data_IF_005360110235
#
_entry.id   IF_005360110235
#
_cell.length_a   1.000
_cell.length_b   1.000
_cell.length_c   1.000
_cell.angle_alpha   90.00
_cell.angle_beta   90.00
_cell.angle_gamma   90.00
#
_symmetry.space_group_name_H-M   'P 1'
#
loop_
_entity.id
_entity.type
_entity.pdbx_description
1 polymer ?
#
# COMPACT_ATOMS: atom_id res chain seq x y z
N UNK A 1 8.88 -11.17 12.95
CA UNK A 1 9.44 -11.62 12.01
C UNK A 1 9.24 -11.35 10.80
N UNK A 2 10.39 -11.74 10.12
CA UNK A 2 10.59 -10.75 8.52
C UNK A 2 9.48 -11.59 7.55
N UNK A 3 8.43 -11.07 7.00
CA UNK A 3 7.58 -12.21 5.69
C UNK A 3 8.67 -12.39 4.48
N UNK A 4 8.55 -14.06 4.67
CA UNK A 4 9.26 -14.89 3.50
C UNK A 4 8.27 -14.89 1.94
N UNK A 5 7.36 -15.84 2.31
CA UNK A 5 6.11 -15.99 1.18
C UNK A 5 5.37 -15.01 1.09
N UNK A 6 4.64 -14.92 -0.20
CA UNK A 6 3.20 -14.15 -0.69
C UNK A 6 2.32 -14.96 0.41
N UNK A 7 1.28 -13.93 0.60
CA UNK A 7 -0.36 -14.33 1.00
C UNK A 7 -1.09 -14.54 -0.11
N UNK A 8 -1.21 -15.69 -0.63
CA UNK A 8 -2.21 -15.75 -1.81
C UNK A 8 -2.40 -17.47 -1.34
N UNK A 9 -3.80 -17.83 -1.96
CA UNK A 9 -4.19 -19.38 -1.42
C UNK A 9 -4.30 -19.62 -3.28
N UNK A 10 -4.38 -18.96 -4.22
CA UNK A 10 -4.71 -19.35 -6.02
C UNK A 10 -3.60 -19.90 -6.39
N UNK A 11 -3.46 -20.81 -7.13
CA UNK A 11 -2.29 -20.74 -7.87
C UNK A 11 -2.40 -20.06 -9.04
N UNK A 12 -1.19 -18.80 -8.93
CA UNK A 12 -0.74 -17.81 -9.96
C UNK A 12 0.34 -18.86 -10.89
N UNK A 13 -0.30 -18.39 -12.27
CA UNK A 13 0.90 -18.65 -13.92
C UNK A 13 1.27 -17.51 -13.04
N UNK A 14 3.10 -18.26 -13.24
CA UNK A 14 3.92 -17.38 -12.71
C UNK A 14 5.05 -16.67 -14.18
N UNK A 15 4.66 -17.39 -15.30
CA UNK A 15 4.84 -16.76 -17.26
C UNK A 15 4.27 -15.64 -17.08
N UNK A 16 2.91 -15.10 -16.98
CA UNK A 16 2.10 -13.43 -17.07
C UNK A 16 1.97 -13.29 -15.38
N UNK A 17 2.68 -12.88 -14.72
CA UNK A 17 2.67 -12.36 -13.43
C UNK A 17 4.05 -11.73 -13.05
N UNK A 18 4.10 -10.59 -12.40
CA UNK A 18 5.56 -10.14 -12.08
C UNK A 18 5.21 -9.85 -10.20
N UNK A 19 5.86 -10.04 -9.17
CA UNK A 19 5.87 -10.09 -7.97
C UNK A 19 6.78 -9.01 -7.29
N UNK A 20 6.32 -8.39 -5.77
CA UNK A 20 7.03 -7.85 -5.30
C UNK A 20 6.97 -7.27 -3.78
N UNK A 21 7.64 -7.26 -3.19
CA UNK A 21 7.50 -7.48 -1.52
C UNK A 21 8.35 -6.32 -1.30
N UNK A 22 8.09 -5.35 -0.51
CA UNK A 22 8.16 -4.43 0.64
C UNK A 22 8.31 -4.73 1.80
N UNK A 23 9.60 -5.20 2.30
CA UNK A 23 9.53 -5.67 3.56
C UNK A 23 9.77 -4.74 4.78
N UNK A 24 8.84 -5.20 5.66
CA UNK A 24 9.27 -4.36 6.87
C UNK A 24 9.38 -2.49 6.81
N UNK A 25 8.26 -2.25 5.83
CA UNK A 25 8.73 -0.49 5.47
C UNK A 25 7.83 0.30 7.20
N UNK A 26 8.40 1.48 6.70
CA UNK A 26 8.10 2.33 7.97
C UNK A 26 6.75 3.23 7.21
N UNK A 27 5.50 2.20 7.55
CA UNK A 27 4.31 2.80 7.15
C UNK A 27 3.38 2.03 7.95
N UNK A 28 2.16 3.09 7.88
CA UNK A 28 0.66 2.39 8.98
C UNK A 28 0.07 1.44 8.36
N UNK A 29 -0.33 -0.07 8.66
CA UNK A 29 -0.76 -1.23 8.59
C UNK A 29 -2.10 -0.36 7.82
N UNK A 30 -2.95 0.24 8.82
CA UNK A 30 -4.06 0.43 8.39
C UNK A 30 -4.19 1.28 6.95
N UNK A 31 -3.72 2.58 6.73
CA UNK A 31 -3.58 3.25 5.57
C UNK A 31 -3.37 1.99 4.60
N UNK A 32 -2.23 1.26 4.93
CA UNK A 32 -1.99 0.19 3.32
C UNK A 32 -3.28 -0.32 3.30
N UNK A 33 -3.64 -0.68 4.03
CA UNK A 33 -4.75 -2.14 3.70
C UNK A 33 -5.92 -1.26 3.37
N UNK A 34 -6.11 -0.30 3.14
CA UNK A 34 -6.90 0.73 2.36
C UNK A 34 -6.35 1.03 1.16
N UNK A 35 -5.22 1.40 1.24
CA UNK A 35 -4.34 1.75 -0.47
C UNK A 35 -4.92 0.46 -0.75
N UNK A 36 -4.75 -0.53 -0.73
CA UNK A 36 -4.64 -2.12 -1.32
C UNK A 36 -6.28 -2.24 -1.58
N UNK A 37 -6.50 -1.85 -0.87
CA UNK A 37 -8.49 -2.01 -1.41
C UNK A 37 -8.68 -1.12 -2.47
N UNK A 38 -7.89 -0.15 -2.57
CA UNK A 38 -8.22 1.26 -3.57
C UNK A 38 -7.78 0.73 -5.08
N UNK A 39 -6.54 0.12 -4.58
CA UNK A 39 -5.80 -0.22 -5.90
C UNK A 39 -5.81 -1.65 -6.59
N UNK A 40 -6.41 -2.65 -6.04
CA UNK A 40 -6.44 -3.68 -6.22
C UNK A 40 -7.70 -4.13 -7.77
N UNK A 41 -7.05 -4.71 -8.42
CA UNK A 41 -8.07 -4.42 -10.09
C UNK A 41 -8.13 -3.51 -10.94
N UNK A 42 -7.00 -2.55 -10.84
CA UNK A 42 -6.74 -1.39 -11.49
C UNK A 42 -5.29 -1.72 -12.77
N UNK A 43 -5.67 -0.42 -13.81
CA UNK A 43 -4.42 -0.92 -14.36
C UNK A 43 -2.97 -0.26 -13.61
N UNK A 44 -2.20 -0.52 -13.54
CA UNK A 44 -0.74 0.31 -12.58
C UNK A 44 -0.86 1.52 -13.26
N UNK A 45 -0.94 1.94 -14.42
CA UNK A 45 -0.84 3.36 -15.14
C UNK A 45 -1.97 4.34 -14.44
N UNK A 46 -3.03 3.62 -13.92
CA UNK A 46 -3.68 4.39 -13.34
C UNK A 46 -3.71 4.89 -11.92
N UNK A 47 -2.80 3.25 -11.19
CA UNK A 47 -2.44 3.26 -9.77
C UNK A 47 -1.25 4.44 -9.77
N UNK A 48 -0.20 4.19 -10.36
CA UNK A 48 0.54 5.15 -10.74
C UNK A 48 0.16 6.82 -10.61
N UNK A 49 -0.73 7.24 -11.11
CA UNK A 49 -1.31 8.88 -11.40
C UNK A 49 -1.86 9.05 -10.18
N UNK A 50 -2.78 7.68 -9.28
CA UNK A 50 -3.49 8.02 -8.34
C UNK A 50 -2.64 8.33 -7.15
N UNK A 51 -1.12 7.23 -6.99
CA UNK A 51 -0.53 7.82 -5.90
C UNK A 51 0.22 8.77 -6.29
N UNK A 52 0.67 9.59 -6.91
CA UNK A 52 1.25 10.64 -7.55
C UNK A 52 0.31 11.97 -7.03
N UNK A 53 -1.12 11.63 -7.88
CA UNK A 53 -1.83 12.72 -7.37
C UNK A 53 -1.96 12.83 -5.62
N UNK A 54 -1.81 11.73 -4.81
CA UNK A 54 -1.63 11.72 -3.62
C UNK A 54 -0.72 12.66 -2.84
N UNK A 55 -0.16 11.84 -3.65
CA UNK A 55 1.54 12.71 -3.30
C UNK A 55 1.24 14.19 -3.07
N UNK A 56 0.71 15.12 -4.04
CA UNK A 56 0.31 16.08 -4.63
C UNK A 56 -0.93 17.00 -3.71
N UNK A 57 -1.67 15.58 -2.98
CA UNK A 57 -2.45 16.25 -1.89
C UNK A 57 -3.51 16.64 -3.41
N UNK A 58 -3.86 16.11 -4.49
CA UNK A 58 -4.91 16.37 -5.18
C UNK A 58 -6.33 14.85 -5.27
N UNK A 59 -5.52 13.85 -4.97
CA UNK A 59 -6.57 13.12 -4.70
C UNK A 59 -6.74 12.02 -3.14
N UNK A 60 -7.22 12.32 -2.65
CA UNK A 60 -7.30 11.20 -1.14
C UNK A 60 -7.25 9.94 -1.34
N UNK A 61 -7.08 9.05 0.07
CA UNK A 61 -7.03 7.71 0.05
C UNK A 61 -9.10 7.71 0.67
N UNK A 62 -9.82 7.00 0.49
CA UNK A 62 -11.34 6.61 0.57
C UNK A 62 -10.58 5.78 1.88
N UNK A 63 -11.50 6.09 3.47
CA UNK A 63 -11.06 5.37 4.32
C UNK A 63 -12.22 4.60 4.71
N UNK A 64 -12.22 3.33 4.27
CA UNK A 64 -13.38 2.53 4.59
C UNK A 64 -14.12 1.48 5.85
N UNK A 65 -13.04 1.37 6.23
CA UNK A 65 -12.65 0.31 7.22
C UNK A 65 -12.19 0.67 8.76
N UNK A 66 -11.19 1.98 8.37
CA UNK A 66 -10.53 2.45 9.11
C UNK A 66 -10.77 4.05 9.23
N UNK A 67 -12.43 4.24 9.23
CA UNK A 67 -13.02 5.79 9.12
C UNK A 67 -12.96 6.06 10.79
N UNK A 68 -12.87 6.03 11.59
CA UNK A 68 -13.62 6.27 13.29
C UNK A 68 -12.97 7.64 13.23
N UNK A 69 -13.49 8.49 13.52
CA UNK A 69 -12.88 9.92 14.02
C UNK A 69 -12.01 10.55 13.07
N UNK A 70 -12.14 10.70 11.78
CA UNK A 70 -11.99 11.09 10.47
C UNK A 70 -12.98 12.20 9.82
N UNK A 71 -12.11 13.29 9.38
CA UNK A 71 -13.51 14.12 9.00
C UNK A 71 -13.51 14.05 7.48
N UNK A 72 -14.39 14.68 7.06
CA UNK A 72 -15.34 14.51 5.37
C UNK A 72 -13.85 15.48 4.73
N UNK A 73 -13.95 14.98 3.68
CA UNK A 73 -12.83 15.80 2.90
C UNK A 73 -14.01 16.61 2.12
N UNK A 74 -13.67 17.80 1.28
CA UNK A 74 -14.03 18.88 0.81
C UNK A 74 -14.59 18.19 -1.00
N UNK A 75 -15.26 18.42 -1.63
CA UNK A 75 -15.39 17.87 -2.66
C UNK A 75 -16.34 17.03 -2.87
N UNK A 76 -16.72 16.12 -4.10
CA UNK A 76 -17.17 14.91 -4.38
C UNK A 76 -16.61 13.55 -4.08
N UNK A 77 -17.40 12.75 -3.19
CA UNK A 77 -17.14 11.29 -2.71
C UNK A 77 -16.33 10.26 -3.44
N UNK A 78 -15.32 10.18 -2.89
CA UNK A 78 -14.82 9.34 -3.60
C UNK A 78 -14.75 7.66 -3.36
N UNK A 79 -15.41 6.96 -4.37
CA UNK A 79 -15.85 5.55 -4.09
C UNK A 79 -17.12 5.22 -3.21
N UNK A 80 -17.83 6.72 -3.17
CA UNK A 80 -18.89 6.57 -2.36
C UNK A 80 -18.49 6.85 -0.73
N UNK A 81 -17.57 7.34 -0.52
CA UNK A 81 -16.96 7.70 1.19
C UNK A 81 -16.30 9.22 0.93
N UNK A 82 -16.86 9.85 1.66
CA UNK A 82 -16.65 11.29 1.80
C UNK A 82 -15.46 11.89 2.65
N UNK A 83 -15.22 10.55 3.85
CA UNK A 83 -14.19 10.62 4.45
C UNK A 83 -12.57 9.71 3.91
N UNK A 84 -11.66 10.60 4.58
CA UNK A 84 -10.30 10.11 3.50
C UNK A 84 -8.72 11.12 4.18
N UNK A 85 -7.85 10.52 3.77
CA UNK A 85 -6.71 11.59 4.55
C UNK A 85 -5.78 11.20 3.05
N UNK A 86 -4.32 11.55 3.30
CA UNK A 86 -3.39 11.31 2.18
C UNK A 86 -2.13 10.83 3.42
N UNK A 87 -2.37 9.73 3.15
CA UNK A 87 -0.50 9.11 3.99
C UNK A 87 -0.01 9.13 2.92
N UNK A 88 0.49 10.36 3.04
CA UNK A 88 1.84 10.67 2.25
C UNK A 88 3.50 9.07 1.99
N UNK A 89 3.49 9.10 3.29
CA UNK A 89 4.27 8.23 3.61
C UNK A 89 4.25 6.67 3.11
N UNK A 90 2.96 6.42 2.80
CA UNK A 90 2.25 5.29 2.43
C UNK A 90 2.18 5.62 1.07
N UNK A 91 1.80 6.21 -0.08
CA UNK A 91 1.70 6.00 -1.17
C UNK A 91 3.36 6.23 -1.55
N UNK A 92 4.07 6.69 -1.30
CA UNK A 92 6.01 6.65 -1.39
C UNK A 92 5.73 5.59 -1.49
N UNK A 93 5.72 4.74 -0.41
CA UNK A 93 6.06 3.51 -0.61
C UNK A 93 5.75 2.30 -1.29
N UNK A 94 4.01 2.23 -1.50
CA UNK A 94 3.73 1.82 -2.47
C UNK A 94 4.01 2.03 -4.11
N UNK A 95 4.38 3.27 -4.44
CA UNK A 95 5.18 3.61 -5.87
C UNK A 95 6.59 3.14 -5.93
N UNK A 96 7.03 2.91 -5.09
CA UNK A 96 8.70 2.39 -5.65
C UNK A 96 7.89 0.75 -5.12
N UNK A 97 7.12 0.10 -4.85
CA UNK A 97 6.82 -1.38 -4.80
C UNK A 97 6.27 -1.90 -6.27
N UNK A 98 5.62 -0.67 -6.38
CA UNK A 98 4.76 -0.86 -7.97
C UNK A 98 6.54 -0.63 -9.16
N UNK A 99 6.74 0.09 -9.32
CA UNK A 99 7.70 0.39 -9.59
C UNK A 99 9.06 -0.72 -9.80
N UNK A 100 9.03 -1.22 -8.64
CA UNK A 100 10.09 -2.65 -8.16
C UNK A 100 9.39 -4.01 -9.53
N UNK A 101 8.01 -3.91 -9.44
CA UNK A 101 7.12 -4.97 -9.52
C UNK A 101 6.87 -4.73 -11.60
N UNK A 102 6.97 -3.31 -12.09
CA UNK A 102 7.06 -3.15 -13.16
C UNK A 102 8.26 -3.47 -13.69
N UNK A 103 9.07 -3.10 -13.35
CA UNK A 103 10.72 -3.79 -13.46
C UNK A 103 10.77 -5.01 -13.67
N UNK A 104 10.31 -5.71 -12.73
CA UNK A 104 10.75 -7.47 -13.27
C UNK A 104 9.47 -7.97 -13.84
N UNK A 105 8.29 -6.95 -14.38
CA UNK A 105 7.49 -7.45 -15.44
C UNK A 105 8.07 -7.15 -16.78
N UNK A 106 9.01 -6.34 -17.14
CA UNK A 106 9.61 -5.88 -18.36
C UNK A 106 11.11 -6.88 -18.21
N UNK A 107 11.77 -7.46 -17.32
CA UNK A 107 12.55 -8.28 -17.01
C UNK A 107 11.95 -9.76 -17.70
N UNK A 108 10.57 -9.89 -17.31
CA UNK A 108 10.13 -11.12 -17.68
C UNK A 108 9.61 -11.37 -19.49
N UNK A 109 9.46 -9.56 -19.81
CA UNK A 109 9.15 -9.63 -21.28
C UNK A 109 7.36 -9.36 -21.40
N UNK A 110 6.92 -9.21 -20.36
CA UNK A 110 5.58 -8.60 -20.37
C UNK A 110 5.19 -7.19 -20.80
N UNK A 111 4.06 -6.84 -21.36
CA UNK A 111 3.57 -5.84 -21.69
C UNK A 111 3.47 -5.11 -21.02
N UNK A 112 4.20 -4.07 -20.15
CA UNK A 112 3.50 -3.82 -19.07
C UNK A 112 2.97 -2.14 -19.24
N UNK A 113 2.60 -1.93 -20.40
CA UNK A 113 1.00 -1.40 -20.80
C UNK A 113 -0.22 -1.67 -20.89
N UNK A 114 -0.33 -2.89 -20.55
CA UNK A 114 -1.38 -4.08 -20.18
C UNK A 114 -1.44 -4.56 -19.16
N UNK A 115 -0.59 -3.98 -17.84
CA UNK A 115 -0.49 -4.96 -16.55
C UNK A 115 -1.50 -3.91 -15.85
N UNK A 116 -1.97 -5.14 -14.47
CA UNK A 116 -3.09 -5.00 -13.61
C UNK A 116 -2.98 -5.46 -12.48
N UNK A 117 -3.09 -4.82 -11.13
CA UNK A 117 -2.85 -4.85 -10.12
C UNK A 117 -3.66 -6.34 -9.52
N UNK A 118 -3.52 -7.75 -9.60
CA UNK A 118 -4.28 -8.60 -9.68
C UNK A 118 -4.33 -9.15 -8.10
N UNK A 119 -3.18 -9.20 -7.33
CA UNK A 119 -2.90 -9.17 -6.04
C UNK A 119 -2.37 -8.25 -5.12
N UNK A 120 -3.16 -7.37 -4.38
CA UNK A 120 -2.06 -6.95 -2.74
C UNK A 120 -2.42 -7.44 -1.69
N UNK A 121 -1.39 -7.23 -0.36
CA UNK A 121 -1.94 -7.61 0.47
C UNK A 121 -0.53 -6.93 1.41
N UNK A 122 -0.97 -6.66 2.42
CA UNK A 122 -0.29 -5.89 3.68
C UNK A 122 -0.47 -6.57 5.26
N UNK A 123 0.84 -7.08 5.83
CA UNK A 123 0.80 -7.89 7.18
C UNK A 123 1.62 -6.48 7.80
N UNK A 124 1.38 -6.92 9.11
CA UNK A 124 1.91 -6.21 10.41
C UNK A 124 3.44 -6.40 10.54
N UNK A 125 4.31 -5.92 9.84
CA UNK A 125 5.55 -5.39 10.19
C UNK A 125 5.94 -5.57 11.83
N UNK A 126 7.64 -5.63 11.78
CA UNK A 126 8.41 -5.60 13.30
C UNK A 126 8.49 -4.12 13.87
N UNK A 127 7.87 -3.29 14.69
CA UNK A 127 7.91 -2.57 15.34
C UNK A 127 9.11 -2.14 16.27
N UNK A 128 9.81 -1.41 15.87
CA UNK A 128 10.87 -0.92 16.39
C UNK A 128 10.06 -0.14 18.00
N UNK A 129 10.56 -0.79 19.10
CA UNK A 129 10.02 0.06 20.60
C UNK A 129 11.37 1.33 20.89
N UNK A 130 10.52 2.51 21.42
CA UNK A 130 11.73 4.00 21.63
C UNK A 130 10.69 3.77 22.89
N UNK A 131 11.59 4.31 24.44
CA UNK A 131 11.17 4.75 25.53
C UNK A 131 10.43 6.29 25.44
N UNK A 132 10.14 6.99 25.87
CA UNK A 132 9.71 8.54 26.09
C UNK A 132 10.57 8.48 26.97
N UNK A 133 11.60 9.56 27.43
CA UNK A 133 11.98 10.18 28.53
C UNK A 133 11.46 10.68 29.75
N UNK A 134 10.97 10.01 30.81
CA UNK A 134 10.24 10.53 32.05
C UNK A 134 10.33 12.09 32.35
N UNK A 135 9.35 12.30 33.13
CA UNK A 135 8.91 13.74 34.36
C UNK A 135 9.01 12.64 35.17
N UNK A 136 7.76 13.40 35.90
CA UNK A 136 7.01 13.19 37.11
C UNK A 136 6.63 11.49 36.86
N UNK A 137 6.11 11.05 35.70
CA UNK A 137 5.76 10.03 35.87
C UNK A 137 5.85 9.22 35.13
N UNK A 138 5.23 7.76 34.93
CA UNK A 138 6.11 6.68 34.48
C UNK A 138 6.33 6.92 32.89
N UNK A 139 7.14 6.81 32.15
CA UNK A 139 7.39 6.79 30.83
C UNK A 139 6.61 5.77 29.73
N UNK A 140 5.83 6.05 28.63
CA UNK A 140 5.06 5.15 27.79
C UNK A 140 6.17 4.64 26.85
N UNK A 141 6.15 3.33 26.44
CA UNK A 141 7.19 2.59 25.27
C UNK A 141 5.72 2.91 24.11
N UNK A 142 6.63 3.85 23.30
CA UNK A 142 6.41 4.36 21.87
C UNK A 142 6.78 3.00 20.92
N UNK A 143 5.83 2.93 20.37
CA UNK A 143 6.19 1.49 18.93
C UNK A 143 6.01 2.02 17.48
N UNK A 144 7.67 2.11 16.93
CA UNK A 144 7.41 2.45 15.57
C UNK A 144 5.77 1.29 14.57
N UNK A 145 4.93 2.18 13.67
CA UNK A 145 4.48 1.14 12.82
C UNK A 145 5.23 1.00 11.82
N UNK A 146 4.80 -0.29 11.39
CA UNK A 146 5.60 -0.81 10.27
C UNK A 146 4.78 -1.66 9.27
N UNK A 147 4.88 -2.36 8.06
CA UNK A 147 3.93 -3.59 7.42
C UNK A 147 4.78 -4.11 5.95
N UNK A 148 4.77 -5.20 5.97
CA UNK A 148 5.25 -5.42 4.81
C UNK A 148 4.24 -5.48 3.49
N UNK A 149 4.54 -4.82 2.56
CA UNK A 149 3.43 -4.65 1.33
C UNK A 149 4.20 -5.22 0.14
N UNK A 150 2.97 -6.49 -0.07
CA UNK A 150 2.78 -7.43 -1.25
C UNK A 150 2.44 -7.01 -2.43
N UNK A 151 2.63 -6.98 -3.57
CA UNK A 151 2.05 -6.27 -5.07
C UNK A 151 2.17 -7.75 -5.71
N UNK A 152 1.35 -7.85 -6.68
CA UNK A 152 1.50 -9.35 -7.84
C UNK A 152 1.04 -8.09 -9.13
N UNK A 153 1.37 -8.32 -10.02
CA UNK A 153 0.18 -7.64 -10.84
C UNK A 153 0.81 -8.55 -12.17
N UNK A 154 -0.26 -8.74 -13.06
CA UNK A 154 -0.48 -9.97 -14.24
C UNK A 154 -0.79 -8.67 -15.29
N UNK A 155 -0.25 -9.14 -16.41
CA UNK A 155 -0.39 -9.39 -17.47
C UNK A 155 -1.94 -9.46 -18.18
N UNK A 156 -2.82 -8.34 -18.69
CA UNK A 156 -4.44 -8.23 -19.07
C UNK A 156 -4.59 -9.53 -20.00
N UNK A 157 -5.29 -10.12 -20.33
CA UNK A 157 -5.39 -10.83 -21.86
C UNK A 157 -5.87 -10.19 -22.89
#
# INVERSE_FOLDING_TARGET
>A
MVKKEYNLQEKINDKITAKAIKKNANVSLKYSTEMINRIKGKKVKRVEEFLQNMIEKKEFLPLRRYNKKVAHRKGNAQDKVKSGRYPLKVAKAFLGVIESAKANADYKGLDTDNLFVKHGFTSMGYGRATHQPKGKISGKRRTRKSAHIEIILQEGK
#
